data_IF_933991738544
#
_entry.id   IF_933991738544
#
_cell.length_a   1.000
_cell.length_b   1.000
_cell.length_c   1.000
_cell.angle_alpha   90.00
_cell.angle_beta   90.00
_cell.angle_gamma   90.00
#
_symmetry.space_group_name_H-M   'P 1'
#
loop_
_entity.id
_entity.type
_entity.pdbx_description
1 polymer ?
#
# COMPACT_ATOMS: atom_id res chain seq x y z
N UNK A 1 23.13 2.53 -14.36
CA UNK A 1 21.28 3.81 -14.40
C UNK A 1 20.40 3.44 -12.90
N UNK A 2 20.48 4.27 -11.98
CA UNK A 2 19.84 4.39 -11.11
C UNK A 2 18.17 4.68 -11.94
N UNK A 3 17.75 3.59 -10.92
CA UNK A 3 15.94 4.06 -11.50
C UNK A 3 15.29 4.56 -10.37
N UNK A 4 14.75 5.44 -11.13
CA UNK A 4 13.96 6.15 -10.42
C UNK A 4 12.63 5.61 -9.68
N UNK A 5 12.29 5.62 -8.61
CA UNK A 5 11.40 4.90 -7.51
C UNK A 5 10.32 5.60 -7.94
N UNK A 6 9.12 4.53 -7.91
CA UNK A 6 7.64 4.96 -8.33
C UNK A 6 6.87 4.83 -7.33
N UNK A 7 5.51 5.66 -7.06
CA UNK A 7 5.24 5.33 -6.05
C UNK A 7 3.66 4.84 -5.89
N UNK A 8 3.48 4.45 -4.63
CA UNK A 8 2.34 3.81 -4.64
C UNK A 8 1.57 4.09 -3.26
N UNK A 9 0.38 3.55 -3.18
CA UNK A 9 -0.60 3.82 -2.09
C UNK A 9 -1.12 2.16 -2.04
N UNK A 10 -0.97 1.88 -0.81
CA UNK A 10 -1.92 0.42 -0.49
C UNK A 10 -2.95 0.87 0.91
N UNK A 11 -3.80 -0.01 0.51
CA UNK A 11 -5.14 0.18 1.63
C UNK A 11 -5.03 -1.03 2.60
N UNK A 12 -5.24 -0.62 3.92
CA UNK A 12 -5.29 -1.92 4.95
C UNK A 12 -6.63 -1.03 5.87
N UNK A 13 -7.30 -2.09 6.25
CA UNK A 13 -8.35 -1.90 7.73
C UNK A 13 -7.64 -1.74 8.91
N UNK A 14 -7.59 -0.45 9.56
CA UNK A 14 -6.74 -0.88 10.95
C UNK A 14 -7.11 -2.14 11.87
N UNK A 15 -8.75 -2.52 11.60
CA UNK A 15 -9.20 -3.24 12.59
C UNK A 15 -8.11 -4.61 12.22
N UNK A 16 -7.63 -5.26 11.14
CA UNK A 16 -7.22 -6.07 10.70
C UNK A 16 -5.53 -6.16 10.86
N UNK A 17 -4.73 -5.24 10.24
CA UNK A 17 -3.32 -4.74 10.10
C UNK A 17 -3.56 -2.96 10.12
N UNK A 18 -2.94 -2.59 11.27
CA UNK A 18 -2.79 -0.82 11.31
C UNK A 18 -1.30 -0.83 10.91
N UNK A 19 -0.84 0.23 10.91
CA UNK A 19 0.59 1.14 10.34
C UNK A 19 1.30 0.69 11.76
N UNK A 20 0.60 1.09 13.37
CA UNK A 20 0.79 0.52 14.37
C UNK A 20 1.53 -1.30 14.41
N UNK A 21 0.60 -1.44 13.98
CA UNK A 21 0.84 -3.06 13.68
C UNK A 21 2.19 -3.25 13.18
N UNK A 22 2.27 -2.94 11.84
CA UNK A 22 3.59 -2.70 11.32
C UNK A 22 4.47 -2.67 11.78
N UNK A 23 4.39 -1.46 12.70
CA UNK A 23 5.86 -0.69 13.70
C UNK A 23 5.97 -1.96 14.32
N UNK A 24 5.09 -2.10 15.42
CA UNK A 24 5.23 -3.34 15.79
C UNK A 24 6.06 -4.56 15.43
N UNK A 25 6.59 -4.82 14.19
CA UNK A 25 7.00 -6.41 14.06
C UNK A 25 8.43 -6.18 13.36
N UNK A 26 9.08 -7.33 13.33
CA UNK A 26 10.50 -7.23 13.47
C UNK A 26 11.07 -6.69 12.27
N UNK A 27 11.93 -5.70 12.57
CA UNK A 27 12.64 -4.63 11.31
C UNK A 27 11.37 -3.83 10.44
N UNK A 28 9.94 -3.90 11.32
CA UNK A 28 9.07 -3.34 11.05
C UNK A 28 8.95 -3.23 9.58
N UNK A 29 8.17 -4.63 8.93
CA UNK A 29 8.41 -5.03 7.45
C UNK A 29 7.26 -6.19 7.28
N UNK A 30 6.36 -6.03 7.02
CA UNK A 30 5.06 -7.40 6.73
C UNK A 30 5.36 -7.41 5.27
N UNK A 31 5.01 -8.53 4.67
CA UNK A 31 4.51 -9.21 3.53
C UNK A 31 2.81 -8.51 3.34
N UNK A 32 2.85 -8.01 2.21
CA UNK A 32 1.72 -7.55 1.66
C UNK A 32 0.92 -8.68 1.15
N UNK A 33 0.35 -9.46 1.99
CA UNK A 33 -0.77 -10.46 1.19
C UNK A 33 -2.05 -10.35 1.49
N UNK A 34 -3.05 -10.93 0.88
CA UNK A 34 -4.26 -10.86 0.67
C UNK A 34 -5.19 -10.25 -0.39
N UNK A 35 -4.03 -9.83 -1.66
CA UNK A 35 -4.62 -8.87 -2.90
C UNK A 35 -5.05 -9.85 -3.28
N UNK A 36 -6.94 -10.06 -3.33
CA UNK A 36 -7.09 -10.62 -4.71
C UNK A 36 -8.02 -9.93 -5.67
N UNK A 37 -7.24 -8.80 -6.26
CA UNK A 37 -7.97 -8.43 -7.41
C UNK A 37 -6.58 -8.31 -8.31
N UNK A 38 -7.05 -8.26 -9.72
CA UNK A 38 -5.68 -9.03 -10.90
C UNK A 38 -5.45 -7.29 -11.01
N UNK A 39 -5.70 -6.64 -11.09
CA UNK A 39 -5.26 -5.36 -11.62
C UNK A 39 -3.89 -5.01 -10.56
N UNK A 40 -4.87 -5.34 -9.15
CA UNK A 40 -3.40 -4.82 -7.94
C UNK A 40 -2.49 -5.64 -8.14
N UNK A 41 -2.80 -7.00 -8.26
CA UNK A 41 -2.09 -8.70 -8.13
C UNK A 41 -0.35 -7.90 -9.25
N UNK A 42 -1.26 -7.49 -10.78
CA UNK A 42 -0.24 -6.88 -11.26
C UNK A 42 1.08 -6.05 -11.22
N UNK A 43 0.27 -5.00 -10.08
CA UNK A 43 1.12 -3.78 -9.88
C UNK A 43 1.92 -4.57 -8.68
N UNK A 44 1.66 -5.56 -7.82
CA UNK A 44 2.87 -5.96 -6.75
C UNK A 44 3.79 -7.37 -7.56
N UNK A 45 3.15 -7.80 -8.85
CA UNK A 45 4.03 -8.94 -9.47
C UNK A 45 5.05 -8.11 -10.45
N UNK A 46 4.53 -7.09 -11.34
CA UNK A 46 5.00 -6.64 -12.84
C UNK A 46 5.51 -5.42 -12.25
N UNK A 47 5.05 -4.41 -11.62
CA UNK A 47 5.64 -3.24 -11.56
C UNK A 47 6.03 -2.74 -10.00
N UNK A 48 5.70 -2.94 -9.18
CA UNK A 48 6.42 -2.65 -7.89
C UNK A 48 7.98 -3.46 -7.72
N UNK A 49 8.85 -2.61 -7.01
CA UNK A 49 10.53 -2.76 -7.25
C UNK A 49 10.87 -2.39 -5.97
N UNK A 50 11.63 -2.92 -5.44
CA UNK A 50 12.66 -2.61 -4.20
C UNK A 50 12.64 -1.29 -4.21
N UNK A 51 12.67 0.03 -2.91
CA UNK A 51 13.00 0.90 -2.87
C UNK A 51 11.75 2.00 -3.53
N UNK A 52 10.17 1.70 -3.72
CA UNK A 52 9.52 1.98 -4.27
C UNK A 52 8.70 2.32 -3.10
N UNK A 53 8.33 3.94 -3.41
CA UNK A 53 7.85 4.79 -1.95
C UNK A 53 6.50 4.02 -1.66
N UNK A 54 5.44 3.86 -0.73
CA UNK A 54 4.13 3.39 -0.89
C UNK A 54 3.37 4.14 0.44
N UNK A 55 2.66 4.72 0.31
CA UNK A 55 1.69 5.37 1.28
C UNK A 55 0.95 4.12 1.72
N UNK A 56 0.96 4.13 3.25
CA UNK A 56 0.01 3.56 3.87
C UNK A 56 -1.56 3.88 4.45
N UNK A 57 -2.62 3.92 3.87
CA UNK A 57 -4.16 4.09 3.84
C UNK A 57 -4.27 3.26 4.48
N UNK A 58 -5.35 3.95 6.12
CA UNK A 58 -6.43 3.31 6.38
C UNK A 58 -7.29 3.31 5.62
N UNK A 59 -8.37 2.36 5.53
CA UNK A 59 -9.94 2.08 5.32
C UNK A 59 -10.57 1.86 6.04
N UNK A 60 -11.80 2.09 5.84
CA UNK A 60 -13.04 2.05 6.68
C UNK A 60 -13.33 2.79 8.09
N UNK A 61 -11.71 2.26 8.88
CA UNK A 61 -12.02 3.75 10.46
C UNK A 61 -10.68 4.19 10.08
N UNK A 62 -10.81 5.23 9.98
CA UNK A 62 -10.25 6.42 10.92
C UNK A 62 -9.35 6.67 9.20
N UNK A 63 -10.30 6.94 8.30
CA UNK A 63 -9.68 6.71 6.85
C UNK A 63 -8.49 7.95 6.56
N UNK A 64 -8.27 7.63 6.43
CA UNK A 64 -6.72 8.42 5.53
C UNK A 64 -5.44 8.17 5.35
N UNK A 65 -4.19 8.50 4.92
CA UNK A 65 -3.29 8.18 5.24
C UNK A 65 -2.21 8.66 6.11
N UNK A 66 -2.04 6.88 6.77
CA UNK A 66 -1.25 7.38 8.06
C UNK A 66 0.45 7.12 7.78
N UNK A 67 1.24 6.87 6.84
CA UNK A 67 2.76 7.21 7.16
C UNK A 67 3.10 6.42 5.41
N UNK A 68 4.58 6.38 5.42
CA UNK A 68 5.24 6.40 4.49
C UNK A 68 5.93 5.29 4.96
N UNK A 69 5.31 4.43 3.71
CA UNK A 69 6.65 2.88 3.68
C UNK A 69 7.55 2.81 2.46
N UNK A 70 8.46 1.78 2.29
CA UNK A 70 8.81 1.74 0.95
C UNK A 70 9.07 0.06 1.18
N UNK A 71 9.07 -0.64 -0.76
CA UNK A 71 8.94 -2.00 -1.26
C UNK A 71 10.56 -2.25 -0.60
N UNK A 72 10.48 -3.63 -0.21
CA UNK A 72 11.69 -3.70 0.67
C UNK A 72 12.05 -5.46 0.35
N UNK A 73 11.26 -5.49 -1.08
CA UNK A 73 11.91 -7.32 -1.47
C UNK A 73 11.56 -7.25 -3.13
N UNK A 74 11.74 -7.93 -3.71
CA UNK A 74 11.19 -8.27 -4.95
C UNK A 74 9.55 -9.13 -4.83
N UNK A 75 9.46 -9.00 -6.25
CA UNK A 75 7.73 -10.12 -5.80
C UNK A 75 7.98 -11.60 -5.57
N UNK A 76 7.12 -12.15 -5.12
CA UNK A 76 7.46 -13.45 -4.36
C UNK A 76 5.28 -14.14 -4.84
N UNK A 77 5.61 -14.85 -4.69
CA UNK A 77 4.08 -15.73 -4.71
C UNK A 77 3.35 -15.57 -3.23
N UNK A 78 2.44 -15.09 -3.21
CA UNK A 78 1.65 -14.74 -1.81
C UNK A 78 1.02 -16.60 -1.07
N UNK A 79 1.75 -17.00 -0.07
CA UNK A 79 1.89 -17.93 0.61
C UNK A 79 0.57 -18.43 1.16
N UNK A 80 -0.39 -17.58 1.47
CA UNK A 80 -1.73 -17.13 1.64
C UNK A 80 -2.87 -18.04 0.94
N UNK A 81 -2.33 -18.06 -0.17
CA UNK A 81 -3.01 -18.54 -1.33
C UNK A 81 -3.54 -20.04 -0.95
N UNK A 82 -2.39 -20.63 -0.88
CA UNK A 82 -2.19 -22.28 -0.57
C UNK A 82 -2.82 -22.86 0.65
N UNK A 83 -2.89 -22.00 1.75
CA UNK A 83 -3.49 -22.36 3.19
C UNK A 83 -4.97 -22.30 3.38
N UNK A 84 -5.39 -23.47 3.45
CA UNK A 84 -7.05 -23.35 4.14
C UNK A 84 -7.53 -23.24 4.54
N UNK A 85 -6.39 -22.77 5.82
CA UNK A 85 -6.89 -22.02 7.45
C UNK A 85 -7.00 -20.67 6.96
N UNK A 86 -6.40 -19.83 6.14
CA UNK A 86 -5.90 -18.59 5.76
C UNK A 86 -7.38 -17.59 4.99
N UNK A 87 -7.94 -17.17 5.75
CA UNK A 87 -9.05 -16.30 4.85
C UNK A 87 -8.84 -15.51 3.59
N UNK A 88 -7.65 -15.73 3.32
CA UNK A 88 -7.07 -15.36 1.66
C UNK A 88 -7.18 -16.78 0.65
N UNK A 89 -7.65 -18.18 1.50
CA UNK A 89 -6.96 -19.34 0.96
C UNK A 89 -7.81 -19.13 -1.00
N UNK A 90 -6.75 -19.05 -1.74
CA UNK A 90 -7.63 -20.02 -3.13
C UNK A 90 -7.52 -21.02 -3.53
N UNK A 91 -8.16 -22.01 -3.24
CA UNK A 91 -8.41 -23.47 -3.75
C UNK A 91 -7.78 -23.59 -5.62
N UNK A 92 -8.23 -22.41 -6.36
CA UNK A 92 -8.33 -22.60 -7.53
C UNK A 92 -6.72 -22.01 -8.11
N UNK A 93 -5.71 -21.75 -7.14
CA UNK A 93 -4.39 -21.09 -7.83
C UNK A 93 -3.22 -22.52 -7.45
N UNK A 94 -3.26 -22.98 -9.05
CA UNK A 94 -2.04 -23.81 -9.01
C UNK A 94 -0.90 -23.69 -8.27
N UNK A 95 -0.34 -24.40 -7.20
CA UNK A 95 1.12 -24.31 -7.40
C UNK A 95 2.15 -23.98 -8.17
N UNK A 96 2.31 -24.20 -9.34
CA UNK A 96 3.24 -24.42 -10.41
C UNK A 96 2.77 -23.04 -11.30
N UNK A 97 1.79 -22.96 -10.93
CA UNK A 97 1.30 -21.23 -11.29
C UNK A 97 0.52 -20.22 -10.83
N UNK A 98 1.35 -19.83 -9.76
CA UNK A 98 0.29 -18.57 -8.93
C UNK A 98 0.19 -17.65 -9.19
N UNK A 99 -1.41 -17.43 -8.68
CA UNK A 99 -2.36 -16.42 -9.03
C UNK A 99 -2.25 -14.94 -8.45
N UNK A 100 -1.25 -15.28 -7.44
CA UNK A 100 -1.40 -13.81 -6.52
C UNK A 100 -0.20 -13.88 -5.34
N UNK A 101 0.30 -12.77 -5.82
CA UNK A 101 2.06 -11.88 -5.68
C UNK A 101 1.70 -11.25 -4.14
N UNK A 102 2.98 -10.92 -3.76
CA UNK A 102 3.21 -10.22 -2.50
C UNK A 102 4.81 -9.25 -2.78
N UNK A 103 4.57 -8.28 -1.98
CA UNK A 103 6.11 -7.61 -1.82
C UNK A 103 5.85 -7.04 -0.62
N UNK A 104 7.06 -7.02 -0.01
CA UNK A 104 7.44 -6.41 1.93
C UNK A 104 7.67 -5.42 1.50
N UNK A 105 6.62 -4.74 2.47
CA UNK A 105 6.68 -3.43 2.85
C UNK A 105 7.03 -3.08 4.30
N UNK A 106 8.01 -1.68 3.61
CA UNK A 106 8.57 -1.63 5.37
C UNK A 106 8.47 -0.51 5.76
N UNK A 107 8.39 -0.37 6.85
CA UNK A 107 7.73 1.22 7.14
C UNK A 107 8.96 1.92 7.38
N UNK A 108 8.80 3.76 7.09
CA UNK A 108 9.66 4.47 6.78
C UNK A 108 9.55 5.57 7.88
N UNK A 109 8.13 5.99 7.52
CA UNK A 109 8.16 6.91 8.34
C UNK A 109 6.36 6.96 8.97
N UNK A 110 5.81 6.60 10.05
CA UNK A 110 4.34 6.89 10.84
C UNK A 110 4.23 8.60 10.85
N UNK A 111 3.44 9.07 10.13
CA UNK A 111 2.94 10.83 10.41
C UNK A 111 2.44 10.98 11.65
N UNK A 112 2.74 11.55 11.96
CA UNK A 112 2.11 13.05 13.33
C UNK A 112 0.45 12.19 13.39
N UNK A 113 -0.04 12.58 12.61
CA UNK A 113 -1.48 11.83 12.65
C UNK A 113 -2.03 11.56 11.00
N UNK A 114 -3.01 11.02 11.06
CA UNK A 114 -3.38 9.98 9.74
C UNK A 114 -4.24 11.44 9.19
N UNK A 115 -3.87 11.52 7.62
CA UNK A 115 -4.23 12.69 7.59
C UNK A 115 -5.63 11.87 6.38
N UNK A 116 -7.18 13.00 6.83
CA UNK A 116 -7.93 12.42 6.60
C UNK A 116 -8.34 12.63 4.88
N UNK A 117 -9.06 11.92 4.66
CA UNK A 117 -9.43 11.31 2.90
C UNK A 117 -10.69 13.13 2.79
N UNK A 118 -10.99 13.64 3.86
CA UNK A 118 -11.73 15.11 3.16
C UNK A 118 -10.69 16.16 2.93
N UNK A 119 -9.63 15.94 4.04
CA UNK A 119 -8.46 16.55 3.67
C UNK A 119 -7.72 17.00 2.17
N UNK A 120 -7.56 15.37 1.85
CA UNK A 120 -6.68 15.18 0.80
C UNK A 120 -7.36 15.33 -0.35
N UNK A 121 -8.95 15.79 -0.26
CA UNK A 121 -9.44 16.34 -1.45
C UNK A 121 -9.28 17.74 -1.53
N UNK A 122 -9.03 18.22 -0.70
CA UNK A 122 -8.71 19.55 -0.73
C UNK A 122 -7.47 20.06 -1.12
N UNK A 123 -6.48 19.35 -1.37
CA UNK A 123 -5.48 19.49 -2.63
C UNK A 123 -5.72 19.21 -3.96
N UNK A 124 -4.98 20.87 -4.72
CA UNK A 124 -5.58 20.66 -6.18
C UNK A 124 -4.61 19.56 -6.80
N UNK A 125 -3.13 19.15 -6.16
CA UNK A 125 -2.51 18.11 -6.66
C UNK A 125 -3.02 17.06 -7.02
N UNK A 126 -4.19 16.73 -6.15
CA UNK A 126 -4.49 15.15 -6.16
C UNK A 126 -6.09 15.15 -6.80
N UNK A 127 -6.33 16.13 -8.13
CA UNK A 127 -7.85 16.18 -8.07
C UNK A 127 -7.55 15.20 -8.98
N UNK A 128 -6.69 14.25 -9.98
CA UNK A 128 -6.50 13.36 -10.50
C UNK A 128 -6.38 11.66 -9.92
N UNK A 129 -6.29 11.98 -8.76
CA UNK A 129 -5.36 10.98 -7.87
C UNK A 129 -6.76 9.76 -8.05
N UNK A 130 -6.10 8.40 -8.40
CA UNK A 130 -6.71 7.34 -8.43
C UNK A 130 -7.93 7.13 -7.11
N UNK A 131 -6.93 7.51 -5.78
CA UNK A 131 -7.90 7.56 -4.48
C UNK A 131 -9.06 8.40 -4.40
N UNK A 132 -8.56 9.15 -4.80
CA UNK A 132 -10.19 9.98 -4.49
C UNK A 132 -11.16 10.20 -5.44
N UNK A 133 -10.66 9.33 -6.87
CA UNK A 133 -12.15 9.12 -7.53
C UNK A 133 -12.94 7.83 -6.68
N UNK A 134 -14.04 8.75 -7.10
CA UNK A 134 -15.30 7.72 -6.85
C UNK A 134 -15.51 6.64 -7.13
N UNK A 135 -15.96 5.37 -6.00
CA UNK A 135 -15.93 4.19 -6.71
C UNK A 135 -14.92 3.22 -6.76
N UNK A 136 -13.67 3.70 -6.90
CA UNK A 136 -12.82 3.14 -6.76
C UNK A 136 -12.40 1.90 -5.53
N UNK A 137 -12.32 1.10 -5.82
CA UNK A 137 -12.11 -0.34 -4.79
C UNK A 137 -10.49 -0.77 -4.56
N UNK A 138 -9.58 -0.46 -5.43
CA UNK A 138 -8.21 -1.01 -5.71
C UNK A 138 -7.44 -0.38 -4.72
N UNK A 139 -7.44 -1.57 -4.21
CA UNK A 139 -6.39 -1.90 -2.92
C UNK A 139 -4.99 -1.49 -2.89
N UNK A 140 -4.29 -1.67 -4.12
CA UNK A 140 -2.85 -1.17 -4.26
C UNK A 140 -2.97 -0.15 -5.63
N UNK A 141 -2.45 0.74 -5.40
CA UNK A 141 -3.07 2.31 -6.37
C UNK A 141 -1.48 2.86 -7.09
N UNK A 142 -1.08 3.25 -8.27
CA UNK A 142 -0.69 3.68 -8.82
C UNK A 142 -0.57 5.37 -8.42
N UNK A 143 0.63 6.39 -7.80
CA UNK A 143 0.66 7.51 -7.40
C UNK A 143 1.55 8.12 -8.35
N UNK A 144 1.73 9.49 -8.97
CA UNK A 144 2.29 10.11 -9.55
C UNK A 144 3.11 10.72 -8.90
N UNK A 145 4.15 11.03 -9.05
CA UNK A 145 5.13 11.67 -8.74
C UNK A 145 4.69 13.54 -8.10
N UNK A 146 3.97 14.22 -8.89
CA UNK A 146 3.62 15.15 -8.10
C UNK A 146 2.67 15.12 -7.13
N UNK A 147 1.61 14.26 -7.37
CA UNK A 147 0.57 13.80 -5.83
C UNK A 147 1.50 13.36 -4.69
N UNK A 148 2.74 12.55 -4.75
CA UNK A 148 3.43 11.98 -3.58
C UNK A 148 3.96 12.87 -3.26
N UNK A 149 4.41 13.77 -3.96
CA UNK A 149 5.56 15.22 -3.56
C UNK A 149 4.39 16.25 -2.86
N UNK A 150 3.18 15.93 -3.04
CA UNK A 150 2.06 16.78 -2.91
C UNK A 150 1.86 16.59 -1.35
N UNK A 151 1.65 15.31 -1.10
CA UNK A 151 1.21 14.68 0.10
C UNK A 151 2.22 14.93 1.12
N UNK A 152 3.28 14.42 0.75
CA UNK A 152 4.48 14.11 1.79
C UNK A 152 4.88 15.71 2.37
N UNK A 153 4.19 16.83 1.35
CA UNK A 153 4.97 17.78 1.51
C UNK A 153 3.89 18.30 2.73
N UNK A 154 2.54 18.09 2.75
CA UNK A 154 1.74 18.50 3.57
C UNK A 154 1.21 17.76 4.94
N UNK A 155 2.03 16.63 5.11
CA UNK A 155 2.06 15.64 5.73
C UNK A 155 3.39 16.24 6.83
N UNK A 156 4.33 16.51 6.48
CA UNK A 156 4.95 17.47 6.88
C UNK A 156 5.08 19.14 7.19
N UNK A 157 3.81 19.53 6.90
CA UNK A 157 3.57 21.11 6.98
C UNK A 157 2.75 20.53 8.49
N UNK A 158 2.28 19.83 8.29
CA UNK A 158 1.48 19.01 9.85
C UNK A 158 2.29 19.01 10.88
N UNK A 159 3.37 18.69 10.87
CA UNK A 159 4.29 17.67 12.12
C UNK A 159 5.14 19.34 12.44
N UNK A 160 4.82 19.77 13.80
CA UNK A 160 4.95 20.49 14.44
C UNK A 160 6.96 20.27 14.84
#
# INVERSE_FOLDING_TARGET
MANTPRYWLVKSEPGCFSIDDLAALPGQTSMWDGVRNYQARNYLRDSMKRGDRVFFYHSITGVGIAGLCEVASEPYPDPTQWNPEDRHFDPASPADAPRWYVVDIRLVKKFARTIPLNELRTLPELAEMELLKRGSRLSVQSVREGEFLAILAYAEEDCP
#
